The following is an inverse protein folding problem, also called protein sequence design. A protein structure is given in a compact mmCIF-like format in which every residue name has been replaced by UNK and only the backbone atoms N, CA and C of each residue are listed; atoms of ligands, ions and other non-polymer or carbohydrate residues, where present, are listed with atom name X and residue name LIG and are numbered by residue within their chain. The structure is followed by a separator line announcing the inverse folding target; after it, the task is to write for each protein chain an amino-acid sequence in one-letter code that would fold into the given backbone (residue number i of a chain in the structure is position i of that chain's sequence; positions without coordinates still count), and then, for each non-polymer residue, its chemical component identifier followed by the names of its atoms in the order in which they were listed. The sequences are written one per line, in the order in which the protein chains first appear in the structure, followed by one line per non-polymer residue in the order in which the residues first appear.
data_IF_914529330896
#
_entry.id   IF_914529330896
#
_cell.length_a   1.000
_cell.length_b   1.000
_cell.length_c   1.000
_cell.angle_alpha   90.00
_cell.angle_beta   90.00
_cell.angle_gamma   90.00
#
_symmetry.space_group_name_H-M   'P 1'
#
loop_
_entity.id
_entity.type
_entity.pdbx_description
1 polymer ?
#
# COMPACT_ATOMS: atom_id res chain seq x y z
N UNK A 1 -0.32 -5.27 -11.78
CA UNK A 1 -0.66 -6.76 -12.37
C UNK A 1 -1.68 -7.08 -11.98
N UNK A 2 -2.59 -7.07 -13.44
CA UNK A 2 -4.27 -8.06 -13.16
C UNK A 2 -3.94 -9.20 -13.11
N UNK A 3 -3.82 -9.92 -12.41
CA UNK A 3 -3.22 -12.03 -12.71
C UNK A 3 -4.67 -12.64 -12.18
N UNK A 4 -5.13 -12.57 -11.23
CA UNK A 4 -6.44 -13.44 -10.14
C UNK A 4 -7.58 -13.48 -11.17
N UNK A 5 -8.26 -14.42 -11.28
CA UNK A 5 -9.25 -14.78 -11.87
C UNK A 5 -9.52 -14.58 -13.28
N UNK A 6 -8.50 -14.48 -13.96
CA UNK A 6 -8.61 -14.53 -15.77
C UNK A 6 -9.24 -15.56 -16.41
N UNK A 7 -10.03 -15.39 -16.96
CA UNK A 7 -10.94 -16.77 -17.45
C UNK A 7 -10.02 -16.86 -18.77
N UNK A 8 -9.45 -16.37 -19.71
CA UNK A 8 -8.55 -16.37 -20.70
C UNK A 8 -7.33 -17.05 -20.40
N UNK A 9 -7.33 -18.36 -20.80
CA UNK A 9 -6.00 -19.17 -20.36
C UNK A 9 -4.59 -18.68 -21.19
N UNK A 10 -4.57 -17.98 -22.81
CA UNK A 10 -3.17 -16.82 -22.82
C UNK A 10 -3.15 -15.67 -22.20
N UNK A 11 -4.10 -14.83 -21.34
CA UNK A 11 -3.78 -13.97 -20.65
C UNK A 11 -3.49 -14.03 -19.16
N UNK A 12 -3.95 -15.19 -18.83
CA UNK A 12 -3.11 -15.85 -17.61
C UNK A 12 -1.89 -16.57 -17.44
N UNK A 13 -1.35 -16.99 -19.05
CA UNK A 13 -0.16 -17.13 -18.80
C UNK A 13 0.66 -16.08 -19.11
N UNK A 14 0.41 -15.17 -19.78
CA UNK A 14 1.34 -13.94 -20.20
C UNK A 14 1.35 -13.64 -18.73
N UNK A 15 0.37 -13.20 -18.01
CA UNK A 15 0.60 -12.78 -16.54
C UNK A 15 1.92 -13.78 -15.67
N UNK A 16 1.68 -14.87 -15.74
CA UNK A 16 2.99 -16.28 -15.48
C UNK A 16 4.46 -15.50 -15.97
N UNK A 17 4.06 -14.96 -17.38
CA UNK A 17 5.57 -14.85 -17.86
C UNK A 17 6.15 -13.43 -17.76
N UNK A 18 5.16 -11.88 -17.38
CA UNK A 18 5.15 -10.77 -16.34
C UNK A 18 5.90 -10.94 -15.48
N UNK A 19 5.02 -11.84 -14.55
CA UNK A 19 5.22 -12.32 -13.04
C UNK A 19 6.65 -13.13 -12.84
N UNK A 20 7.54 -13.97 -14.12
CA UNK A 20 8.71 -14.20 -14.03
C UNK A 20 9.82 -13.08 -14.24
N UNK A 21 9.19 -12.10 -14.69
CA UNK A 21 9.93 -10.77 -15.31
C UNK A 21 10.15 -10.12 -13.93
N UNK A 22 9.33 -9.94 -13.04
CA UNK A 22 9.44 -9.29 -11.54
C UNK A 22 9.98 -10.17 -11.00
N UNK A 23 9.84 -11.34 -10.80
CA UNK A 23 10.99 -12.07 -10.15
C UNK A 23 12.36 -11.95 -10.32
N UNK A 24 12.57 -11.69 -11.49
CA UNK A 24 14.11 -11.35 -12.39
C UNK A 24 14.28 -9.84 -11.74
N UNK A 25 13.73 -8.93 -11.92
CA UNK A 25 14.21 -7.81 -11.11
C UNK A 25 14.04 -7.32 -9.88
N UNK A 26 13.58 -8.75 -9.05
CA UNK A 26 13.47 -8.54 -7.60
C UNK A 26 14.96 -9.22 -7.55
N UNK A 27 15.67 -10.27 -8.08
CA UNK A 27 17.07 -10.24 -7.83
C UNK A 27 17.82 -9.34 -8.21
N UNK A 28 17.83 -9.04 -9.37
CA UNK A 28 18.58 -7.38 -10.20
C UNK A 28 18.80 -6.48 -8.95
N UNK A 29 17.45 -5.95 -8.19
CA UNK A 29 17.64 -5.29 -7.17
C UNK A 29 18.30 -5.65 -6.22
N UNK A 30 17.94 -6.47 -5.89
CA UNK A 30 18.25 -6.90 -4.17
C UNK A 30 17.20 -6.89 -3.08
N UNK A 31 15.78 -7.46 -3.76
CA UNK A 31 14.78 -7.00 -2.81
C UNK A 31 14.23 -8.27 -3.03
N UNK A 32 13.13 -8.41 -2.09
CA UNK A 32 12.63 -9.84 -1.82
C UNK A 32 11.00 -9.61 -1.75
N UNK A 33 10.41 -8.69 -1.96
CA UNK A 33 9.24 -8.32 -1.82
C UNK A 33 8.34 -7.73 -3.06
N UNK A 34 7.25 -8.02 -3.56
CA UNK A 34 6.15 -8.16 -4.72
C UNK A 34 5.20 -8.01 -4.17
N UNK A 35 4.21 -6.30 -4.46
CA UNK A 35 3.29 -6.40 -3.69
C UNK A 35 1.95 -6.49 -5.24
N UNK A 36 1.00 -7.50 -4.68
CA UNK A 36 -0.14 -7.44 -6.06
C UNK A 36 -1.26 -7.50 -5.79
N UNK A 37 -1.03 -5.78 -6.14
CA UNK A 37 -2.60 -5.49 -6.19
C UNK A 37 -4.41 -6.29 -6.85
N UNK A 38 -4.97 -6.13 -6.25
CA UNK A 38 -6.24 -6.90 -6.88
C UNK A 38 -6.50 -6.41 -8.15
N UNK A 39 -7.10 -7.19 -8.79
CA UNK A 39 -7.91 -6.92 -10.01
C UNK A 39 -9.04 -6.08 -10.17
N UNK A 40 -9.14 -5.19 -10.86
CA UNK A 40 -9.98 -3.71 -10.93
C UNK A 40 -10.43 -4.05 -12.62
N UNK A 41 -10.07 -5.20 -13.47
CA UNK A 41 -11.00 -5.47 -14.47
C UNK A 41 -12.42 -5.60 -15.02
N UNK A 42 -13.36 -5.16 -15.27
CA UNK A 42 -14.65 -5.11 -15.24
C UNK A 42 -14.99 -6.40 -15.86
N UNK A 43 -14.25 -7.05 -17.00
CA UNK A 43 -14.75 -8.47 -17.86
C UNK A 43 -13.51 -9.47 -18.12
N UNK A 44 -13.60 -10.11 -18.32
CA UNK A 44 -12.30 -11.58 -18.66
C UNK A 44 -12.34 -11.80 -17.29
N UNK A 45 -12.74 -11.66 -16.20
CA UNK A 45 -12.39 -11.99 -14.96
C UNK A 45 -13.49 -12.96 -14.07
N UNK A 46 -13.21 -13.62 -13.54
CA UNK A 46 -14.07 -14.66 -12.05
C UNK A 46 -13.62 -14.15 -10.67
N UNK A 47 -14.64 -14.03 -10.06
CA UNK A 47 -14.62 -13.99 -8.58
C UNK A 47 -14.96 -15.10 -7.74
N UNK A 48 -14.27 -16.50 -8.57
CA UNK A 48 -14.49 -17.87 -7.72
C UNK A 48 -13.44 -18.42 -7.23
N UNK A 49 -14.02 -18.29 -6.06
CA UNK A 49 -13.12 -18.54 -4.84
C UNK A 49 -11.37 -19.55 -5.54
N UNK A 50 -12.11 -20.49 -6.00
CA UNK A 50 -11.32 -21.62 -6.33
C UNK A 50 -10.08 -21.11 -7.39
N UNK A 51 -10.37 -20.45 -8.31
CA UNK A 51 -9.51 -20.41 -8.97
C UNK A 51 -8.60 -18.97 -8.59
N UNK A 52 -9.35 -17.97 -7.73
CA UNK A 52 -8.54 -16.83 -7.14
C UNK A 52 -7.32 -17.51 -5.93
N UNK A 53 -7.93 -18.57 -5.55
CA UNK A 53 -6.87 -19.36 -4.52
C UNK A 53 -5.62 -19.91 -5.52
N UNK A 54 -5.85 -20.72 -6.87
CA UNK A 54 -4.87 -21.45 -7.43
C UNK A 54 -4.57 -20.52 -8.04
N UNK A 55 -4.73 -19.15 -8.18
CA UNK A 55 -3.52 -18.28 -8.93
C UNK A 55 -3.04 -18.19 -8.09
N UNK A 56 -3.22 -17.45 -7.15
CA UNK A 56 -2.15 -16.74 -6.18
C UNK A 56 -1.17 -18.19 -5.47
N UNK A 57 -1.54 -19.56 -5.20
CA UNK A 57 -0.74 -20.46 -4.93
C UNK A 57 -0.04 -20.48 -6.16
N UNK A 58 -0.03 -20.14 -7.50
CA UNK A 58 0.72 -20.29 -8.43
C UNK A 58 2.09 -19.40 -8.71
N UNK A 59 1.84 -18.07 -8.17
CA UNK A 59 2.67 -16.95 -7.91
C UNK A 59 3.76 -17.22 -6.85
N UNK A 60 3.08 -17.67 -5.41
CA UNK A 60 3.43 -17.92 -4.70
C UNK A 60 4.62 -19.01 -4.50
N UNK A 61 4.03 -20.48 -5.10
CA UNK A 61 5.33 -21.24 -5.23
C UNK A 61 6.15 -20.86 -6.37
N UNK A 62 6.19 -20.53 -7.67
CA UNK A 62 7.19 -19.50 -8.00
C UNK A 62 8.22 -18.99 -7.22
N UNK A 63 7.72 -18.14 -6.47
CA UNK A 63 8.76 -17.19 -5.82
C UNK A 63 9.14 -18.02 -4.58
N UNK A 64 8.74 -18.84 -4.39
CA UNK A 64 9.18 -19.53 -2.71
C UNK A 64 10.71 -20.31 -3.70
N UNK A 65 10.33 -20.87 -5.00
CA UNK A 65 11.74 -21.08 -5.46
C UNK A 65 12.87 -20.32 -5.64
N UNK A 66 12.72 -18.77 -5.51
CA UNK A 66 13.91 -17.91 -5.39
C UNK A 66 14.79 -17.96 -4.72
N UNK A 67 16.21 -17.74 -4.79
CA UNK A 67 16.91 -17.40 -3.49
C UNK A 67 17.61 -16.25 -3.35
N UNK A 68 17.59 -15.13 -2.47
CA UNK A 68 16.65 -15.22 -1.25
C UNK A 68 15.05 -15.60 -1.83
N UNK A 69 14.37 -16.11 -0.97
CA UNK A 69 13.09 -16.51 -1.23
C UNK A 69 11.88 -15.08 -1.02
N UNK A 70 11.14 -14.72 -2.71
CA UNK A 70 10.62 -13.55 -2.54
C UNK A 70 9.15 -13.91 -1.98
N UNK A 71 8.95 -12.66 -1.12
CA UNK A 71 7.57 -12.73 -0.58
C UNK A 71 6.87 -11.87 -1.52
N UNK A 72 5.45 -12.11 -1.27
CA UNK A 72 4.47 -11.72 -1.74
C UNK A 72 3.57 -10.61 -1.08
N UNK A 73 2.93 -9.66 -1.06
CA UNK A 73 2.21 -8.86 -0.17
C UNK A 73 0.69 -8.93 -1.13
N UNK A 74 -0.35 -8.97 -0.96
CA UNK A 74 -2.11 -9.32 -1.79
C UNK A 74 -2.19 -8.00 -0.94
N UNK A 75 -2.50 -6.83 -1.74
CA UNK A 75 -3.23 -5.38 -1.88
C UNK A 75 -4.86 -5.57 -2.20
N UNK A 76 -5.43 -5.08 -1.44
CA UNK A 76 -7.31 -4.88 -1.46
C UNK A 76 -7.03 -4.13 -1.96
N UNK A 77 -7.17 -3.48 -3.39
CA UNK A 77 -7.74 -1.79 -3.95
C UNK A 77 -9.37 -1.81 -3.41
N UNK A 78 -9.75 -0.71 -2.79
CA UNK A 78 -11.02 -0.23 -2.67
C UNK A 78 -12.13 -0.11 -3.54
N UNK A 79 -11.87 -0.38 -5.03
CA UNK A 79 -12.39 -0.49 -6.31
C UNK A 79 -11.85 -2.04 -7.06
N UNK A 80 -11.76 -2.83 -6.31
CA UNK A 80 -11.28 -4.10 -6.54
C UNK A 80 -12.31 -4.80 -7.05
N UNK A 81 -12.68 -5.36 -8.45
CA UNK A 81 -13.79 -6.04 -8.81
C UNK A 81 -14.00 -7.01 -8.00
N UNK A 82 -13.63 -7.55 -7.27
CA UNK A 82 -14.09 -9.35 -6.60
C UNK A 82 -13.32 -9.29 -4.99
N UNK A 83 -12.41 -8.46 -4.83
CA UNK A 83 -11.82 -8.28 -3.53
C UNK A 83 -11.31 -7.25 -3.32
N UNK A 84 -11.92 -6.32 -2.49
CA UNK A 84 -12.07 -4.93 -1.97
C UNK A 84 -11.74 -4.33 -0.74
N UNK A 85 -11.87 -5.51 0.51
CA UNK A 85 -11.61 -4.97 1.44
C UNK A 85 -10.42 -5.75 2.08
N UNK A 86 -10.00 -5.32 3.27
CA UNK A 86 -9.24 -5.91 3.74
C UNK A 86 -9.69 -7.21 4.45
N UNK A 87 -10.32 -7.37 4.62
CA UNK A 87 -10.99 -8.91 5.55
C UNK A 87 -11.00 -10.21 3.86
N UNK A 88 -11.44 -9.36 3.06
CA UNK A 88 -11.91 -10.56 1.81
C UNK A 88 -10.04 -10.79 1.16
N UNK A 89 -8.98 -9.74 1.54
CA UNK A 89 -7.93 -10.14 1.21
C UNK A 89 -7.70 -10.90 2.04
N UNK A 90 -7.56 -10.94 3.60
CA UNK A 90 -6.78 -11.50 4.95
C UNK A 90 -7.20 -13.13 4.40
N UNK A 91 -8.58 -13.04 4.08
CA UNK A 91 -9.20 -14.50 3.96
C UNK A 91 -8.58 -15.59 2.72
N UNK A 92 -8.29 -14.74 1.87
CA UNK A 92 -7.51 -15.41 0.66
C UNK A 92 -5.94 -15.39 0.85
N UNK A 93 -5.35 -14.44 1.43
CA UNK A 93 -4.35 -14.77 2.29
C UNK A 93 -3.76 -16.42 3.25
N UNK A 94 -4.95 -16.38 3.78
CA UNK A 94 -5.21 -17.83 4.48
C UNK A 94 -5.63 -19.00 3.90
N UNK A 95 -6.52 -18.99 3.20
CA UNK A 95 -6.77 -19.64 1.97
C UNK A 95 -5.89 -20.20 1.01
N UNK A 96 -5.04 -19.43 0.48
CA UNK A 96 -3.74 -19.28 -0.24
C UNK A 96 -2.90 -20.86 0.19
N UNK A 97 -2.37 -20.58 1.80
CA UNK A 97 -1.67 -21.43 2.83
C UNK A 97 -0.23 -21.59 2.00
N UNK A 98 0.56 -20.05 2.05
CA UNK A 98 1.57 -20.44 1.96
C UNK A 98 2.84 -19.75 2.88
N UNK A 99 3.78 -19.86 3.26
CA UNK A 99 3.95 -19.04 4.38
C UNK A 99 5.25 -18.04 3.86
N UNK A 100 4.90 -17.90 2.42
CA UNK A 100 5.99 -16.61 1.32
C UNK A 100 4.66 -15.28 1.27
N UNK A 101 3.50 -16.03 1.34
CA UNK A 101 2.49 -15.24 0.78
C UNK A 101 1.45 -14.40 2.16
N UNK A 102 1.28 -13.22 1.68
CA UNK A 102 0.95 -12.66 3.19
C UNK A 102 -0.13 -11.02 2.01
N UNK A 103 -0.27 -10.60 3.58
CA UNK A 103 -1.46 -9.18 2.64
C UNK A 103 -0.42 -8.21 3.16
N UNK A 104 -0.83 -6.93 2.24
CA UNK A 104 -0.36 -5.58 2.35
C UNK A 104 -1.58 -4.90 3.15
N UNK A 105 -1.53 -4.26 3.69
CA UNK A 105 -2.63 -3.50 4.33
C UNK A 105 -2.31 -1.97 3.90
N UNK A 106 -3.25 -1.22 3.09
CA UNK A 106 -2.96 0.12 2.69
C UNK A 106 -3.96 0.61 3.49
N UNK A 107 -3.82 1.62 4.30
CA UNK A 107 -4.89 3.18 5.27
C UNK A 107 -5.49 3.62 4.03
N UNK A 108 -5.18 4.32 3.05
CA UNK A 108 -5.93 4.72 1.72
C UNK A 108 -6.74 3.99 1.39
N UNK A 109 -6.63 2.31 1.22
CA UNK A 109 -7.93 1.30 0.41
C UNK A 109 -8.13 1.20 1.61
N UNK A 110 -8.19 0.65 2.80
CA UNK A 110 -9.07 0.55 4.01
C UNK A 110 -10.00 1.80 4.24
N UNK A 111 -9.57 3.44 4.24
CA UNK A 111 -10.52 4.22 4.52
C UNK A 111 -11.44 4.45 3.35
N UNK A 112 -10.64 4.07 2.05
CA UNK A 112 -11.36 4.60 0.68
C UNK A 112 -12.96 3.10 1.03
N UNK A 113 -12.67 2.28 1.33
CA UNK A 113 -13.59 0.84 1.49
C UNK A 113 -14.59 1.66 2.93
N UNK A 114 -14.05 1.90 4.38
CA UNK A 114 -14.94 2.46 5.12
C UNK A 114 -15.32 3.41 5.50
N UNK A 115 -14.52 4.44 5.01
CA UNK A 115 -14.83 5.98 5.44
C UNK A 115 -15.31 6.28 4.49
N UNK A 116 -14.13 6.83 3.25
CA UNK A 116 -14.80 7.71 2.74
C UNK A 116 -15.15 7.27 1.16
N UNK A 117 -15.91 8.32 0.85
CA UNK A 117 -16.64 8.74 -0.44
C UNK A 117 -16.38 10.17 -0.73
N UNK A 118 -15.35 9.84 -2.24
CA UNK A 118 -15.43 11.04 -3.00
C UNK A 118 -16.42 11.90 -4.06
N UNK A 119 -17.64 10.71 -3.90
CA UNK A 119 -18.96 11.02 -4.62
C UNK A 119 -19.94 11.91 -3.50
N UNK A 120 -19.68 11.75 -2.24
CA UNK A 120 -20.23 12.56 -1.00
C UNK A 120 -20.09 13.99 -0.70
N UNK A 121 -21.00 15.06 -0.74
CA UNK A 121 -21.00 16.43 -0.48
C UNK A 121 -20.27 16.63 0.75
N UNK A 122 -19.76 15.82 1.92
CA UNK A 122 -18.77 16.20 3.20
C UNK A 122 -17.51 15.07 2.83
N UNK A 123 -17.63 14.15 1.75
CA UNK A 123 -16.52 13.34 1.27
C UNK A 123 -16.39 11.96 2.41
N UNK A 124 -17.51 11.79 2.55
CA UNK A 124 -17.71 10.37 3.62
C UNK A 124 -19.08 9.40 3.34
N UNK A 125 -18.83 8.63 3.81
CA UNK A 125 -19.67 7.34 3.70
C UNK A 125 -21.00 7.89 4.54
N UNK A 126 -22.14 7.19 4.41
CA UNK A 126 -22.99 6.97 5.77
C UNK A 126 -22.24 6.43 7.12
N UNK A 127 -22.12 6.98 8.24
CA UNK A 127 -21.55 6.12 9.17
C UNK A 127 -20.46 5.83 9.31
N UNK A 128 -19.46 6.58 8.52
CA UNK A 128 -17.75 6.46 8.37
C UNK A 128 -17.42 6.13 9.60
N UNK A 129 -17.07 6.94 10.90
CA UNK A 129 -17.09 6.54 11.83
C UNK A 129 -17.13 5.59 12.47
N UNK A 130 -18.07 4.77 12.53
CA UNK A 130 -18.79 3.76 13.40
C UNK A 130 -18.22 2.44 12.66
N UNK A 131 -18.88 2.82 11.26
CA UNK A 131 -18.17 1.67 10.35
C UNK A 131 -16.51 1.42 10.30
N UNK A 132 -15.91 2.21 10.78
CA UNK A 132 -14.48 2.27 10.48
C UNK A 132 -14.17 1.49 11.78
N UNK A 133 -14.52 2.18 12.91
CA UNK A 133 -14.19 2.03 14.28
C UNK A 133 -14.74 0.40 14.17
N UNK A 134 -16.13 -0.47 13.97
CA UNK A 134 -15.67 -1.78 13.78
C UNK A 134 -15.17 -2.41 12.87
N UNK A 135 -14.55 -2.04 11.98
CA UNK A 135 -13.70 -2.71 10.41
C UNK A 135 -12.26 -2.93 11.62
N UNK A 136 -11.93 -1.76 12.24
CA UNK A 136 -10.74 -1.96 13.34
C UNK A 136 -10.63 -3.05 14.37
N UNK A 137 -12.39 -3.05 14.75
CA UNK A 137 -12.36 -4.03 15.86
C UNK A 137 -12.00 -5.48 15.33
N UNK A 138 -12.67 -5.55 14.46
CA UNK A 138 -12.76 -6.73 13.69
C UNK A 138 -10.94 -7.01 13.01
N UNK A 139 -10.20 -6.19 12.15
CA UNK A 139 -9.11 -6.28 11.85
C UNK A 139 -8.35 -6.85 13.50
N UNK A 140 -7.83 -6.25 14.90
CA UNK A 140 -7.28 -6.86 15.88
C UNK A 140 -7.48 -8.03 16.05
N UNK A 141 -9.14 -8.69 15.34
CA UNK A 141 -9.11 -10.15 16.30
C UNK A 141 -8.96 -10.70 15.52
N UNK A 142 -8.97 -10.51 14.40
CA UNK A 142 -8.67 -11.57 13.33
C UNK A 142 -7.22 -11.58 12.44
N UNK A 143 -6.79 -10.62 12.37
CA UNK A 143 -5.39 -10.66 11.45
C UNK A 143 -4.25 -11.15 12.41
N UNK A 144 -3.56 -12.18 12.13
CA UNK A 144 -2.28 -12.89 12.66
C UNK A 144 -0.68 -11.42 11.73
N UNK A 145 -0.42 -11.06 12.60
CA UNK A 145 0.25 -9.84 12.04
C UNK A 145 1.76 -10.76 11.23
N UNK A 146 1.87 -12.20 11.57
CA UNK A 146 2.99 -12.75 11.04
C UNK A 146 2.64 -12.58 9.23
N UNK A 147 1.05 -12.34 9.05
CA UNK A 147 0.76 -12.33 7.67
C UNK A 147 0.54 -11.43 7.01
N UNK A 148 1.23 -10.41 7.97
CA UNK A 148 1.11 -8.66 7.42
C UNK A 148 2.34 -8.63 7.29
N UNK A 149 2.87 -8.54 5.51
CA UNK A 149 4.11 -8.56 4.43
C UNK A 149 4.57 -6.84 4.66
N UNK A 150 3.42 -5.93 4.79
CA UNK A 150 3.62 -4.27 4.11
C UNK A 150 2.51 -3.52 4.45
N UNK A 151 2.92 -2.67 4.96
CA UNK A 151 1.89 -1.39 5.34
C UNK A 151 1.89 -0.38 4.47
N UNK A 152 1.20 0.30 3.73
CA UNK A 152 1.05 1.05 2.93
C UNK A 152 0.28 2.28 3.58
N UNK A 153 0.88 3.78 3.24
CA UNK A 153 -0.42 4.54 4.26
C UNK A 153 -0.06 5.88 3.08
N UNK A 154 -0.99 6.49 2.68
CA UNK A 154 -1.59 7.78 2.00
C UNK A 154 -2.80 8.66 2.70
N UNK A 155 -2.56 9.66 3.18
CA UNK A 155 -4.41 10.51 3.35
C UNK A 155 -4.50 10.87 1.95
N UNK A 156 -5.71 11.87 1.56
CA UNK A 156 -6.21 12.10 0.99
C UNK A 156 -6.84 13.42 0.75
N UNK A 157 -7.22 14.03 -0.17
CA UNK A 157 -7.75 15.36 -0.38
C UNK A 157 -9.43 15.10 -0.30
N UNK A 158 -10.06 15.95 0.80
CA UNK A 158 -11.42 15.66 0.91
C UNK A 158 -11.93 16.63 -0.51
N UNK A 159 -11.95 16.22 -1.34
CA UNK A 159 -12.89 17.12 -2.27
C UNK A 159 -14.07 17.95 -2.58
N UNK A 160 -13.93 19.25 -2.74
CA UNK A 160 -14.51 20.42 -2.57
C UNK A 160 -16.04 20.57 -2.94
N UNK A 161 -16.10 19.30 -4.03
CA UNK A 161 -17.07 19.74 -5.05
C UNK A 161 -17.02 18.09 -5.00
N UNK A 162 -18.58 17.08 -4.90
CA UNK A 162 -18.66 16.02 -4.98
C UNK A 162 -18.17 15.13 -6.00
N UNK A 163 -17.13 14.19 -6.39
CA UNK A 163 -16.83 14.00 -7.84
C UNK A 163 -17.62 13.01 -8.25
N UNK A 164 -18.46 13.26 -9.32
CA UNK A 164 -19.50 12.85 -10.32
C UNK A 164 -19.51 12.90 -11.75
N UNK A 165 -20.02 13.02 -12.36
CA UNK A 165 -19.95 13.27 -13.35
C UNK A 165 -19.82 14.99 -13.85
N UNK A 166 -18.71 15.23 -14.90
CA UNK A 166 -18.56 16.71 -14.96
C UNK A 166 -17.54 17.19 -13.81
N UNK A 167 -16.97 17.15 -12.90
CA UNK A 167 -15.78 16.91 -11.92
C UNK A 167 -15.01 16.37 -12.62
N UNK A 168 -13.53 17.53 -13.17
CA UNK A 168 -12.43 17.81 -13.77
C UNK A 168 -11.37 15.91 -13.32
N UNK A 169 -11.32 15.24 -12.31
CA UNK A 169 -11.31 14.29 -11.91
C UNK A 169 -12.12 13.04 -12.32
N UNK A 170 -13.12 13.45 -13.22
CA UNK A 170 -14.24 12.35 -13.60
C UNK A 170 -14.34 11.38 -14.95
N UNK A 171 -14.04 10.41 -14.94
CA UNK A 171 -13.68 9.22 -16.07
C UNK A 171 -14.53 8.31 -16.02
N UNK A 172 -15.06 8.46 -17.29
CA UNK A 172 -16.46 7.84 -17.83
C UNK A 172 -16.11 6.70 -17.96
N UNK A 173 -16.66 5.30 -16.98
CA UNK A 173 -16.60 3.90 -16.48
C UNK A 173 -15.58 3.57 -15.60
N UNK A 174 -14.99 4.92 -15.10
CA UNK A 174 -14.21 4.60 -13.96
C UNK A 174 -14.56 4.45 -13.01
N UNK A 175 -14.16 3.74 -11.77
CA UNK A 175 -14.73 4.05 -10.39
C UNK A 175 -14.14 5.08 -10.00
N UNK A 176 -14.95 6.11 -8.83
CA UNK A 176 -14.81 7.08 -8.48
C UNK A 176 -13.29 7.33 -7.89
N UNK A 177 -13.54 6.23 -6.92
CA UNK A 177 -12.60 5.99 -5.85
C UNK A 177 -11.15 5.85 -6.83
N UNK A 178 -11.18 5.28 -7.60
CA UNK A 178 -9.97 4.91 -8.54
C UNK A 178 -9.55 6.24 -8.87
N UNK A 179 -10.36 7.51 -9.28
CA UNK A 179 -9.88 8.48 -9.50
C UNK A 179 -9.65 9.92 -8.83
N UNK A 180 -9.91 9.43 -7.44
CA UNK A 180 -9.81 10.05 -6.33
C UNK A 180 -8.05 9.80 -6.03
N UNK A 181 -8.41 8.23 -5.75
CA UNK A 181 -7.01 8.32 -5.87
C UNK A 181 -5.67 8.12 -6.82
N UNK A 182 -5.89 8.46 -8.33
CA UNK A 182 -4.88 8.58 -8.97
C UNK A 182 -4.79 10.25 -9.54
N UNK A 183 -5.32 11.14 -8.59
CA UNK A 183 -5.55 12.85 -8.28
C UNK A 183 -5.12 13.30 -6.94
N UNK A 184 -5.56 12.63 -6.12
CA UNK A 184 -6.03 13.14 -4.74
C UNK A 184 -5.24 12.52 -3.54
N UNK A 185 -4.36 11.98 -3.73
CA UNK A 185 -3.68 11.41 -2.62
C UNK A 185 -2.76 12.12 -2.17
N UNK A 186 -2.56 12.33 -0.39
CA UNK A 186 -1.49 13.11 -0.02
C UNK A 186 -0.79 12.42 1.14
N UNK A 187 0.21 13.35 1.41
CA UNK A 187 1.19 12.55 2.46
C UNK A 187 -0.26 12.73 4.01
N UNK A 188 0.06 11.78 4.96
CA UNK A 188 -0.78 12.08 6.37
C UNK A 188 -0.07 13.46 6.81
N UNK A 189 -1.10 13.97 7.91
CA UNK A 189 -0.85 15.53 8.26
C UNK A 189 -0.49 16.59 7.48
N UNK A 190 -1.15 16.38 6.15
CA UNK A 190 -1.28 17.84 5.05
C UNK A 190 -3.00 18.20 5.08
N UNK A 191 -3.04 18.68 6.75
CA UNK A 191 -4.75 19.12 7.06
C UNK A 191 -4.63 20.30 6.09
N UNK A 192 -3.57 21.10 5.62
CA UNK A 192 -3.46 22.52 4.93
C UNK A 192 -3.88 22.39 3.66
N UNK A 193 -3.96 20.88 3.18
CA UNK A 193 -3.96 20.70 1.50
C UNK A 193 -5.90 20.08 1.17
N UNK A 194 -5.98 19.76 2.67
CA UNK A 194 -7.68 19.11 2.69
C UNK A 194 -7.62 17.42 2.70
N UNK A 195 -6.36 17.00 3.83
CA UNK A 195 -6.70 15.50 4.53
C UNK A 195 -7.01 15.44 5.46
N UNK A 196 -8.16 14.43 5.25
CA UNK A 196 -9.03 14.56 6.15
C UNK A 196 -9.06 13.01 6.67
N UNK A 197 -8.54 12.10 6.38
CA UNK A 197 -8.94 10.46 6.65
C UNK A 197 -8.12 10.08 7.53
N UNK A 198 -9.22 9.11 8.59
CA UNK A 198 -8.37 8.51 9.59
C UNK A 198 -7.27 8.08 9.73
N UNK A 199 -6.08 7.83 9.18
CA UNK A 199 -4.91 7.05 8.93
C UNK A 199 -4.47 6.68 10.12
N UNK A 200 -4.10 7.55 11.24
CA UNK A 200 -3.26 7.35 12.53
C UNK A 200 -4.51 6.30 13.35
N UNK A 201 -6.00 6.14 13.03
CA UNK A 201 -6.18 5.31 13.77
C UNK A 201 -6.28 3.96 13.72
N UNK A 202 -5.96 3.87 12.21
CA UNK A 202 -5.81 2.82 11.43
C UNK A 202 -4.21 2.17 12.04
N UNK A 203 -3.00 3.11 11.61
CA UNK A 203 -1.96 2.69 12.09
C UNK A 203 -1.86 2.51 13.61
N UNK A 204 -2.56 2.73 14.10
CA UNK A 204 -2.69 2.61 15.99
C UNK A 204 -3.37 0.95 16.22
N UNK A 205 -3.63 0.87 15.28
CA UNK A 205 -4.56 -0.82 14.88
C UNK A 205 -3.28 -1.58 14.98
N UNK A 206 -2.85 -1.46 13.87
CA UNK A 206 -1.75 -2.11 12.71
C UNK A 206 -0.36 -2.16 13.94
N UNK A 207 -0.07 -0.69 13.62
CA UNK A 207 1.47 -0.97 14.61
C UNK A 207 1.45 -0.81 16.14
N UNK A 208 -0.09 -0.63 16.76
CA UNK A 208 0.59 -0.55 18.50
C UNK A 208 0.51 -1.99 19.12
N UNK A 209 1.01 -1.82 20.08
CA UNK A 209 1.08 -3.13 21.03
C UNK A 209 -0.41 -3.62 21.92
N UNK A 210 -1.09 -2.65 21.69
CA UNK A 210 -2.53 -3.25 22.37
C UNK A 210 -3.45 -3.85 20.45
N UNK A 211 -2.88 -3.42 19.91
CA UNK A 211 -3.06 -3.75 18.46
C UNK A 211 -2.44 -5.01 17.72
N UNK A 212 -2.15 -5.15 16.48
CA UNK A 212 -1.35 -6.20 15.99
C UNK A 212 0.20 -6.43 15.79
N UNK A 213 0.52 -5.19 16.88
CA UNK A 213 2.32 -4.99 16.67
C UNK A 213 3.18 -5.12 15.71
N UNK A 214 2.51 -4.72 14.49
CA UNK A 214 3.46 -4.66 13.23
C UNK A 214 4.56 -3.86 13.38
N UNK A 215 5.59 -4.32 13.03
CA UNK A 215 7.27 -3.96 13.23
C UNK A 215 8.11 -3.75 12.19
N UNK A 216 7.23 -3.96 11.05
CA UNK A 216 7.72 -4.18 9.29
C UNK A 216 7.91 -3.09 8.69
N UNK A 217 7.78 -2.65 7.47
CA UNK A 217 8.24 -1.29 6.98
C UNK A 217 6.88 -0.93 6.52
N UNK A 218 7.03 0.11 6.79
CA UNK A 218 5.51 1.10 5.97
C UNK A 218 6.43 2.22 5.02
N UNK A 219 5.31 1.71 3.67
CA UNK A 219 5.77 2.85 2.66
C UNK A 219 4.44 3.75 2.21
N UNK A 220 5.38 4.98 1.71
CA UNK A 220 3.96 6.23 1.34
C UNK A 220 4.23 6.04 0.05
N UNK A 221 2.83 5.47 -0.13
CA UNK A 221 2.00 5.46 -1.14
C UNK A 221 1.16 6.46 -1.97
N UNK A 222 2.00 7.32 -2.98
CA UNK A 222 1.59 9.00 -3.02
C UNK A 222 1.04 8.73 -4.70
N UNK A 223 -0.46 9.05 -4.85
CA UNK A 223 -0.57 8.96 -6.49
C UNK A 223 -1.01 10.57 -6.14
N UNK A 224 -0.86 11.66 -6.77
CA UNK A 224 -1.54 12.95 -6.79
C UNK A 224 -1.06 13.51 -8.23
N UNK A 225 -2.12 14.47 -8.85
CA UNK A 225 -1.60 15.54 -10.05
C UNK A 225 -0.49 15.99 -9.88
N UNK A 226 0.17 16.40 -8.50
CA UNK A 226 1.29 17.06 -8.33
C UNK A 226 2.69 16.29 -9.08
N UNK A 227 2.61 14.85 -9.32
CA UNK A 227 3.36 14.70 -9.52
C UNK A 227 3.52 14.49 -11.68
N UNK A 228 2.80 14.89 -12.08
CA UNK A 228 3.11 15.23 -13.23
C UNK A 228 3.37 16.44 -13.51
N UNK A 229 3.76 17.39 -13.07
CA UNK A 229 4.22 18.70 -12.92
C UNK A 229 5.48 18.38 -13.09
N UNK A 230 5.83 19.21 -14.41
CA UNK A 230 7.31 19.21 -15.39
C UNK A 230 8.08 20.09 -14.39
N UNK A 231 8.19 20.54 -13.52
CA UNK A 231 8.87 21.47 -12.31
C UNK A 231 10.03 20.51 -12.20
N UNK A 232 11.41 20.18 -12.12
CA UNK A 232 12.57 19.63 -11.31
C UNK A 232 12.36 19.62 -10.16
N UNK A 233 11.55 20.70 -9.24
CA UNK A 233 11.48 21.30 -7.94
C UNK A 233 10.49 19.50 -7.69
N UNK A 234 9.50 19.11 -8.01
CA UNK A 234 8.64 18.23 -7.61
C UNK A 234 9.24 17.51 -6.90
N UNK A 235 10.39 16.40 -7.50
CA UNK A 235 11.19 15.22 -6.42
C UNK A 235 11.26 16.02 -5.26
N UNK A 236 12.05 17.07 -4.85
CA UNK A 236 12.53 17.18 -3.48
C UNK A 236 11.40 17.71 -2.85
N UNK A 237 10.06 18.81 -3.30
CA UNK A 237 9.08 19.03 -2.37
C UNK A 237 8.57 17.82 -2.10
N UNK A 238 8.20 16.57 -3.04
CA UNK A 238 7.52 15.73 -2.30
C UNK A 238 8.36 14.79 -1.65
N UNK A 239 9.47 14.67 -1.54
CA UNK A 239 10.77 13.94 -0.65
C UNK A 239 10.62 14.89 1.08
N UNK A 240 10.78 16.55 0.88
CA UNK A 240 10.28 16.91 2.19
C UNK A 240 9.07 16.71 2.79
N UNK A 241 7.83 16.75 2.07
CA UNK A 241 6.83 16.10 2.11
C UNK A 241 6.49 15.42 3.28
N UNK A 242 7.00 14.16 2.15
CA UNK A 242 7.13 12.51 2.96
C UNK A 242 8.18 12.76 4.16
N UNK A 243 8.70 13.55 4.53
CA UNK A 243 9.86 13.57 5.60
C UNK A 243 8.97 14.20 6.86
N UNK A 244 8.61 15.36 6.48
CA UNK A 244 7.65 16.03 7.08
C UNK A 244 6.21 15.49 7.73
N UNK A 245 5.94 14.22 6.67
CA UNK A 245 4.80 13.63 7.32
C UNK A 245 4.82 12.56 8.26
N UNK A 246 6.08 12.03 7.97
CA UNK A 246 7.06 10.89 8.71
C UNK A 246 7.33 11.05 9.83
N UNK A 247 7.47 12.47 10.18
CA UNK A 247 7.89 13.03 11.72
C UNK A 247 7.07 13.60 12.22
N UNK A 248 5.59 13.86 11.69
CA UNK A 248 4.18 14.08 12.28
C UNK A 248 3.59 12.74 12.50
N UNK A 249 3.87 11.27 11.37
CA UNK A 249 3.02 10.19 12.07
C UNK A 249 4.07 9.75 13.64
N UNK A 250 5.17 9.86 13.75
CA UNK A 250 6.32 9.07 14.70
C UNK A 250 5.79 9.69 16.17
N UNK A 251 5.48 11.51 16.07
CA UNK A 251 5.03 12.12 17.01
C UNK A 251 3.64 11.44 17.48
N UNK A 252 2.85 11.50 16.65
CA UNK A 252 0.99 11.52 16.92
C UNK A 252 1.09 9.95 17.62
N UNK A 253 1.86 8.95 16.62
CA UNK A 253 1.79 7.48 17.02
C UNK A 253 2.81 7.18 18.05
N UNK A 254 3.37 8.03 18.62
CA UNK A 254 4.67 7.68 19.99
C UNK A 254 5.46 6.55 19.16
N UNK A 255 5.57 6.93 18.27
CA UNK A 255 7.18 6.23 17.96
C UNK A 255 8.29 6.33 18.08
N UNK A 256 9.07 5.73 18.94
CA UNK A 256 10.79 5.91 18.97
C UNK A 256 11.61 5.81 18.12
N UNK A 257 12.32 6.39 17.42
CA UNK A 257 13.34 6.16 16.63
C UNK A 257 14.80 5.34 17.67
N UNK A 258 14.86 4.37 17.20
CA UNK A 258 16.31 3.76 17.78
C UNK A 258 17.38 3.92 17.05
N UNK A 259 18.36 4.82 17.60
CA UNK A 259 19.91 5.12 17.00
C UNK A 259 20.20 3.81 16.74
N UNK A 260 20.06 3.59 15.22
CA UNK A 260 20.68 2.27 14.70
C UNK A 260 21.84 2.95 13.91
N UNK A 261 22.76 2.79 14.22
CA UNK A 261 24.41 3.19 13.13
C UNK A 261 23.63 2.41 12.12
N UNK A 262 23.31 2.99 11.03
CA UNK A 262 23.74 2.79 9.67
C UNK A 262 24.60 3.14 9.54
N UNK A 263 25.51 1.64 8.99
CA UNK A 263 26.83 1.64 8.21
C UNK A 263 26.32 1.42 6.94
N UNK A 264 27.22 3.16 6.65
CA UNK A 264 27.16 3.07 5.08
C UNK A 264 27.76 2.06 4.67
N UNK A 265 26.86 1.59 3.38
CA UNK A 265 27.75 1.11 2.40
C UNK A 265 28.89 1.70 1.48
N UNK A 266 29.84 1.51 2.04
CA UNK A 266 31.11 2.34 1.11
C UNK A 266 30.56 1.45 -0.26
N UNK A 267 30.57 2.05 -1.10
CA UNK A 267 30.18 2.34 -2.92
C UNK A 267 31.91 1.61 -3.02
N UNK A 268 32.31 0.56 -3.34
CA UNK A 268 33.18 0.44 -3.81
C UNK A 268 34.47 1.61 -4.44
N UNK A 269 35.57 1.83 -4.26
CA UNK A 269 36.47 2.56 -4.42
C UNK A 269 36.33 2.86 -5.97
N UNK A 270 35.95 4.16 -6.41
CA UNK A 270 36.03 4.81 -7.60
C UNK A 270 37.16 5.44 -7.53
N UNK A 271 38.26 5.48 -8.21
CA UNK A 271 39.58 5.67 -8.94
C UNK A 271 38.98 7.18 -9.05
N UNK A 272 39.44 8.09 -8.66
CA UNK A 272 39.58 9.78 -8.99
C UNK A 272 39.52 10.36 -10.26
N UNK A 273 38.24 10.90 -10.61
CA UNK A 273 38.27 12.06 -11.37
C UNK A 273 36.63 12.85 -11.58
N UNK A 274 36.29 13.79 -11.25
CA UNK A 274 35.69 15.11 -11.27
C UNK A 274 34.05 14.18 -11.69
N UNK A 275 33.07 14.50 -10.97
CA UNK A 275 32.11 15.32 -11.06
C UNK A 275 31.06 15.09 -10.03
N UNK A 276 30.50 16.04 -9.52
CA UNK A 276 29.37 15.62 -7.55
C UNK A 276 28.15 15.64 -8.47
N UNK A 277 27.95 14.53 -8.02
CA UNK A 277 26.06 14.59 -7.66
C UNK A 277 26.01 12.79 -6.93
N UNK A 278 25.95 13.10 -5.68
CA UNK A 278 25.83 11.65 -4.70
C UNK A 278 24.52 12.10 -4.31
N UNK A 279 23.21 11.15 -4.90
CA UNK A 279 22.41 11.11 -4.18
C UNK A 279 22.10 10.30 -2.93
N UNK A 280 22.02 10.74 -1.52
CA UNK A 280 21.88 10.09 -0.84
C UNK A 280 20.29 9.87 -0.30
N UNK A 281 20.69 8.30 -0.63
CA UNK A 281 19.29 7.68 0.27
C UNK A 281 19.73 7.32 1.46
N UNK A 282 18.59 7.69 2.54
CA UNK A 282 18.16 7.11 3.98
C UNK A 282 17.34 6.04 3.96
N UNK A 283 17.88 5.09 5.21
CA UNK A 283 16.97 4.13 5.01
C UNK A 283 16.65 3.66 6.30
N UNK A 284 15.08 3.76 6.60
CA UNK A 284 15.53 3.99 8.20
C UNK A 284 13.84 2.71 8.93
N UNK A 285 14.61 2.10 9.59
CA UNK A 285 14.03 0.57 10.00
C UNK A 285 13.96 0.79 11.52
N UNK A 286 12.40 1.02 11.62
CA UNK A 286 11.63 1.28 13.42
C UNK A 286 11.59 -0.05 14.17
N UNK A 287 12.29 0.32 15.20
CA UNK A 287 11.44 -0.66 16.56
C UNK A 287 11.06 -0.21 18.09
N UNK A 288 10.05 -0.24 18.02
CA UNK A 288 9.17 0.77 18.85
C UNK A 288 9.76 0.25 20.81
N UNK A 289 10.00 1.00 21.20
CA UNK A 289 10.59 1.29 22.59
C UNK A 289 9.38 0.69 23.53
N UNK A 290 9.44 -0.44 25.01
CA UNK A 290 8.89 -0.32 25.93
C UNK A 290 8.32 0.92 26.80
N UNK A 291 7.46 1.13 27.66
CA UNK A 291 6.66 1.41 28.55
C UNK A 291 6.39 0.31 29.74
N UNK A 292 6.91 0.49 30.72
CA UNK A 292 6.52 0.05 31.46
C UNK A 292 5.51 0.48 32.44
N UNK A 293 4.80 -0.57 33.22
CA UNK A 293 3.82 -0.17 34.50
C UNK A 293 2.69 0.95 33.95
#
# INVERSE_FOLDING_TARGET
MHYEGLLDANAHAKRIEDFQLWLLLCKTLGTELIVVPSTFLPEGVTGDRIVLISDMREIADLAAQQQPVVRIAYEALCWGTFINTWEAAYELVCDVDRANFGTCLDAFNICGREFADPAAQDGRMLGAEKCLAASLERMRDVIDVKKVSLVQVADAERMRDPLVEGHSFHVDGQPTKMSWSRNARLFPGEEDKGAYLPVLDILRVITGQNGLGYDGWISSEIFSRTLVDPRPEVVEEHAQRAEISWAWMEKELGWTQKENTIKKVDGRSEDSSANSFGALRYLYRSVKGTFGA
#
